data_IF_832564182359
#
_entry.id   IF_832564182359
#
_cell.length_a   1.000
_cell.length_b   1.000
_cell.length_c   1.000
_cell.angle_alpha   90.00
_cell.angle_beta   90.00
_cell.angle_gamma   90.00
#
_symmetry.space_group_name_H-M   'P 1'
#
loop_
_entity.id
_entity.type
_entity.pdbx_description
1 polymer ?
#
# COMPACT_ATOMS: atom_id res chain seq x y z
N UNK A 1 -15.33 -32.92 7.31
CA UNK A 1 -16.19 -31.61 7.95
C UNK A 1 -15.29 -30.69 8.04
N UNK A 2 -15.84 -29.70 7.36
CA UNK A 2 -15.11 -28.74 7.64
C UNK A 2 -14.83 -27.97 8.92
N UNK A 3 -13.53 -27.53 9.02
CA UNK A 3 -13.36 -27.16 10.40
C UNK A 3 -13.73 -25.85 10.44
N UNK A 4 -15.16 -25.36 10.91
CA UNK A 4 -16.01 -23.78 11.58
C UNK A 4 -15.26 -23.21 12.38
N UNK A 5 -15.51 -22.20 12.49
CA UNK A 5 -14.41 -21.53 13.58
C UNK A 5 -15.64 -20.43 13.75
N UNK A 6 -15.48 -19.56 14.84
CA UNK A 6 -17.01 -18.67 15.27
C UNK A 6 -15.46 -17.32 15.36
N UNK A 7 -16.31 -16.10 14.60
CA UNK A 7 -15.23 -15.33 14.42
C UNK A 7 -16.55 -13.76 14.45
N UNK A 8 -16.02 -12.85 15.02
CA UNK A 8 -16.56 -11.72 15.19
C UNK A 8 -16.55 -10.32 14.29
N UNK A 9 -16.77 -10.24 12.91
CA UNK A 9 -17.36 -9.03 12.54
C UNK A 9 -17.71 -7.79 12.67
N UNK A 10 -16.98 -6.94 13.25
CA UNK A 10 -18.16 -5.51 13.67
C UNK A 10 -18.47 -5.54 14.53
N UNK A 11 -18.10 -6.58 15.73
CA UNK A 11 -19.07 -7.18 16.40
C UNK A 11 -20.37 -7.92 16.40
N UNK A 12 -20.63 -8.35 15.75
CA UNK A 12 -21.49 -9.92 15.38
C UNK A 12 -20.81 -10.79 14.98
N UNK A 13 -21.39 -11.76 15.42
CA UNK A 13 -21.09 -13.57 15.44
C UNK A 13 -20.88 -14.10 14.32
N UNK A 14 -20.11 -14.79 13.43
CA UNK A 14 -20.18 -15.54 12.36
C UNK A 14 -19.55 -16.81 12.95
N UNK A 15 -20.47 -18.34 12.30
CA UNK A 15 -19.51 -19.38 11.62
C UNK A 15 -19.15 -19.88 10.63
N UNK A 16 -17.94 -19.88 10.13
CA UNK A 16 -17.19 -19.61 8.90
C UNK A 16 -16.42 -20.36 8.87
N UNK A 17 -15.60 -21.53 7.58
CA UNK A 17 -14.97 -21.95 7.48
C UNK A 17 -13.36 -21.92 7.79
N UNK A 18 -12.81 -22.38 8.66
CA UNK A 18 -11.50 -21.87 9.38
C UNK A 18 -10.06 -21.94 8.09
N UNK A 19 -10.05 -22.18 6.92
CA UNK A 19 -9.34 -22.00 6.18
C UNK A 19 -9.29 -21.00 4.92
N UNK A 20 -10.45 -20.21 5.60
CA UNK A 20 -10.66 -18.87 4.92
C UNK A 20 -9.72 -17.43 5.71
N UNK A 21 -9.61 -16.39 4.51
CA UNK A 21 -9.20 -15.86 5.14
C UNK A 21 -9.99 -14.89 5.50
N UNK A 22 -9.47 -13.53 6.50
CA UNK A 22 -10.57 -12.64 7.07
C UNK A 22 -11.36 -12.10 5.74
N UNK A 23 -10.57 -11.47 4.53
CA UNK A 23 -11.63 -11.49 3.59
C UNK A 23 -12.35 -11.95 3.22
N UNK A 24 -12.36 -12.97 2.95
CA UNK A 24 -13.13 -14.02 2.13
C UNK A 24 -13.88 -14.76 3.52
N UNK A 25 -14.05 -14.67 4.45
CA UNK A 25 -14.89 -14.99 5.69
C UNK A 25 -15.72 -14.11 5.63
N UNK A 26 -15.53 -12.65 5.65
CA UNK A 26 -16.42 -11.79 5.50
C UNK A 26 -17.53 -11.98 4.49
N UNK A 27 -17.06 -12.22 2.93
CA UNK A 27 -17.60 -12.36 2.01
C UNK A 27 -18.35 -13.76 2.47
N UNK A 28 -17.75 -14.88 2.47
CA UNK A 28 -18.92 -15.50 3.47
C UNK A 28 -19.65 -15.57 4.35
N UNK A 29 -19.70 -14.93 4.79
CA UNK A 29 -20.53 -14.24 5.90
C UNK A 29 -21.63 -12.86 5.30
N UNK A 30 -21.58 -12.91 4.10
CA UNK A 30 -22.71 -12.35 3.22
C UNK A 30 -22.08 -11.08 3.38
N UNK A 31 -21.05 -9.76 3.44
CA UNK A 31 -20.56 -9.03 3.22
C UNK A 31 -19.88 -8.35 1.78
N UNK A 32 -20.56 -7.72 1.03
CA UNK A 32 -20.16 -7.06 -0.03
C UNK A 32 -19.14 -6.29 -0.22
N UNK A 33 -17.81 -6.29 -0.35
CA UNK A 33 -16.62 -5.29 -0.01
C UNK A 33 -16.33 -4.87 -1.23
N UNK A 34 -17.11 -3.81 -1.10
CA UNK A 34 -17.06 -2.43 -2.03
C UNK A 34 -16.14 -1.32 -1.77
N UNK A 35 -15.58 -1.15 -0.65
CA UNK A 35 -14.32 -0.84 0.03
C UNK A 35 -13.89 -1.58 0.85
N UNK A 36 -12.02 -1.46 0.69
CA UNK A 36 -11.04 -2.00 1.25
C UNK A 36 -10.63 -3.33 0.83
N UNK A 37 -10.80 -3.81 -0.41
CA UNK A 37 -10.49 -4.74 -1.25
C UNK A 37 -9.74 -4.02 -2.37
N UNK A 38 -8.70 -4.46 -2.83
CA UNK A 38 -8.03 -4.47 -4.06
C UNK A 38 -7.69 -5.90 -5.06
N UNK A 39 -6.16 -5.59 -5.18
CA UNK A 39 -5.68 -6.62 -4.94
C UNK A 39 -5.92 -7.97 -4.62
N UNK A 40 -5.59 -8.04 -3.76
CA UNK A 40 -6.34 -9.29 -2.74
C UNK A 40 -5.47 -10.80 -2.26
N UNK A 41 -4.33 -9.88 -2.90
CA UNK A 41 -3.30 -10.81 -2.89
C UNK A 41 -1.99 -9.65 -2.22
N UNK A 42 -2.29 -9.21 -0.80
CA UNK A 42 -1.02 -8.39 -0.07
C UNK A 42 -0.36 -7.27 -0.59
N UNK A 43 -0.56 -7.22 -2.16
CA UNK A 43 0.40 -5.82 -2.70
C UNK A 43 -0.34 -4.77 -2.25
N UNK A 44 -1.57 -4.06 -2.16
CA UNK A 44 -2.12 -2.83 -2.04
C UNK A 44 -2.34 -2.36 -1.02
N UNK A 45 -2.66 -2.92 0.10
CA UNK A 45 -2.56 -2.65 1.56
C UNK A 45 -3.73 -1.82 1.87
N UNK A 46 -5.28 -1.81 0.44
CA UNK A 46 -6.38 -1.62 0.99
C UNK A 46 -7.18 -2.63 2.15
N UNK A 47 -6.74 -3.55 2.04
CA UNK A 47 -7.60 -4.15 3.45
C UNK A 47 -7.00 -4.47 4.78
N UNK A 48 -6.60 -3.18 4.87
CA UNK A 48 -5.48 -2.92 5.89
C UNK A 48 -7.04 -3.13 7.24
N UNK A 49 -6.32 -4.12 8.22
CA UNK A 49 -7.36 -4.41 9.20
C UNK A 49 -7.06 -4.39 10.40
N UNK A 50 -7.49 -4.54 11.62
CA UNK A 50 -6.97 -4.66 13.39
C UNK A 50 -7.89 -5.71 13.56
N UNK A 51 -7.30 -6.92 14.13
CA UNK A 51 -7.88 -7.81 14.90
C UNK A 51 -7.74 -8.38 16.31
N UNK A 52 -8.38 -8.71 17.23
CA UNK A 52 -7.38 -9.20 18.55
C UNK A 52 -8.27 -10.64 18.40
N UNK A 53 -7.18 -12.15 19.51
CA UNK A 53 -8.12 -13.13 19.66
C UNK A 53 -9.15 -12.78 20.83
N UNK A 54 -10.06 -13.75 21.25
CA UNK A 54 -11.09 -13.68 22.52
C UNK A 54 -9.85 -13.83 23.55
N UNK A 55 -9.67 -13.54 24.58
CA UNK A 55 -8.81 -14.17 25.96
C UNK A 55 -7.35 -13.08 26.24
N UNK A 56 -6.80 -12.50 24.50
CA UNK A 56 -6.02 -11.74 24.41
C UNK A 56 -6.25 -10.43 24.19
N UNK A 57 -5.22 -9.67 25.19
CA UNK A 57 -5.43 -8.03 25.07
C UNK A 57 -4.76 -7.30 23.86
N UNK A 58 -3.53 -8.23 22.97
CA UNK A 58 -2.67 -7.78 22.24
C UNK A 58 -3.88 -6.99 20.82
N UNK A 59 -3.81 -5.89 20.30
CA UNK A 59 -4.30 -5.81 18.75
C UNK A 59 -3.47 -5.94 17.99
N UNK A 60 -3.49 -6.92 16.80
CA UNK A 60 -2.64 -7.28 15.48
C UNK A 60 -3.17 -5.91 14.57
N UNK A 61 -2.40 -5.80 13.82
CA UNK A 61 -2.79 -5.39 12.61
C UNK A 61 -2.71 -6.41 11.29
N UNK A 62 -3.08 -6.28 9.87
CA UNK A 62 -2.70 -7.37 9.24
C UNK A 62 -3.34 -7.00 7.99
N UNK A 63 -3.27 -7.70 6.59
CA UNK A 63 -4.05 -7.70 5.64
C UNK A 63 -4.89 -8.60 5.58
N UNK A 64 -6.36 -8.42 5.78
CA UNK A 64 -7.30 -9.18 5.64
C UNK A 64 -7.56 -9.76 4.73
N UNK A 65 -6.84 -9.74 3.10
CA UNK A 65 -6.59 -11.35 2.07
C UNK A 65 -5.92 -11.91 2.46
N UNK A 66 -4.50 -11.86 3.64
CA UNK A 66 -3.76 -12.82 3.69
C UNK A 66 -3.73 -13.34 5.22
N UNK A 67 -4.85 -13.11 6.18
CA UNK A 67 -4.76 -13.13 7.16
C UNK A 67 -5.70 -14.30 7.40
N UNK A 68 -5.25 -15.56 7.97
CA UNK A 68 -6.27 -16.60 8.00
C UNK A 68 -7.51 -16.49 9.15
N UNK A 69 -8.61 -16.65 9.21
CA UNK A 69 -9.81 -16.44 10.31
C UNK A 69 -8.87 -17.45 11.47
N UNK A 70 -9.50 -17.09 12.77
CA UNK A 70 -8.93 -18.28 13.65
C UNK A 70 -10.46 -18.20 14.75
N UNK A 71 -10.35 -18.92 15.60
CA UNK A 71 -11.92 -19.31 16.73
C UNK A 71 -11.57 -18.00 17.96
N UNK A 72 -12.72 -17.41 17.93
CA UNK A 72 -12.29 -16.34 18.69
C UNK A 72 -11.91 -14.86 18.05
N UNK A 73 -11.50 -14.98 16.78
CA UNK A 73 -11.07 -13.89 16.72
C UNK A 73 -12.52 -12.55 16.27
N UNK A 74 -11.48 -11.77 16.83
CA UNK A 74 -12.28 -10.15 17.13
C UNK A 74 -11.99 -8.94 15.78
N UNK A 75 -13.08 -8.95 14.50
CA UNK A 75 -11.99 -8.03 13.60
C UNK A 75 -12.78 -6.63 13.17
N UNK A 76 -11.99 -5.73 13.07
CA UNK A 76 -12.48 -4.47 12.98
C UNK A 76 -11.83 -3.41 12.16
N UNK A 77 -12.74 -3.05 10.87
CA UNK A 77 -11.41 -2.52 10.03
C UNK A 77 -11.10 -1.06 10.58
N UNK A 78 -9.82 -0.87 9.59
CA UNK A 78 -9.59 0.77 9.95
C UNK A 78 -10.87 2.00 9.06
N UNK A 79 -11.27 2.07 10.44
CA UNK A 79 -12.82 3.20 9.69
C UNK A 79 -12.60 4.56 8.50
N UNK A 80 -11.07 5.02 8.19
CA UNK A 80 -10.76 6.17 7.03
C UNK A 80 -9.33 5.70 7.59
N UNK A 81 -8.51 5.66 5.91
CA UNK A 81 -7.27 5.80 6.38
C UNK A 81 -6.50 7.11 6.93
N UNK A 82 -5.84 6.46 8.31
CA UNK A 82 -5.38 7.32 9.26
C UNK A 82 -3.81 8.43 9.04
N UNK A 83 -4.32 8.39 8.00
CA UNK A 83 -2.94 9.34 7.81
C UNK A 83 -3.71 10.89 6.60
N UNK A 84 -3.13 12.01 6.98
CA UNK A 84 -3.05 13.22 6.78
C UNK A 84 -2.26 13.41 4.89
N UNK A 85 -3.00 13.55 4.06
CA UNK A 85 -2.66 13.20 2.81
C UNK A 85 -2.95 14.81 2.60
N UNK A 86 -1.21 15.68 2.82
CA UNK A 86 -0.95 17.30 2.19
C UNK A 86 -1.10 17.39 1.00
N UNK A 87 -1.84 18.59 0.65
CA UNK A 87 -1.39 19.25 -1.07
C UNK A 87 -0.75 19.53 -1.26
N UNK A 88 -0.16 19.12 -2.50
CA UNK A 88 1.49 20.35 -2.94
C UNK A 88 1.81 20.04 -4.38
N UNK A 89 2.02 20.84 -4.94
CA UNK A 89 2.62 20.83 -6.62
C UNK A 89 4.13 20.68 -6.26
N UNK A 90 4.90 19.78 -6.48
CA UNK A 90 5.89 19.10 -6.68
C UNK A 90 6.79 19.63 -7.68
N UNK A 91 6.66 20.55 -8.64
CA UNK A 91 6.94 21.50 -9.39
C UNK A 91 7.67 22.55 -8.47
N UNK A 92 6.98 22.91 -7.49
CA UNK A 92 7.21 24.31 -6.77
C UNK A 92 8.21 23.85 -5.40
N UNK A 93 7.99 22.79 -5.34
CA UNK A 93 9.12 22.58 -3.80
C UNK A 93 10.42 21.82 -4.04
N UNK A 94 11.71 22.01 -3.24
CA UNK A 94 12.49 21.39 -3.25
C UNK A 94 12.84 20.08 -2.47
N UNK A 95 13.98 19.58 -3.08
CA UNK A 95 14.38 17.82 -2.59
C UNK A 95 15.09 18.55 -0.83
N UNK A 96 14.20 19.51 0.22
CA UNK A 96 15.40 19.60 1.03
C UNK A 96 14.87 19.27 2.66
N UNK A 97 14.92 20.05 3.55
CA UNK A 97 14.49 19.03 4.91
C UNK A 97 13.38 19.90 5.43
N UNK A 98 13.29 20.82 4.70
CA UNK A 98 12.36 22.58 4.89
C UNK A 98 10.82 22.19 4.73
N UNK A 99 10.89 21.01 3.10
CA UNK A 99 9.95 20.12 3.32
C UNK A 99 8.82 19.56 3.65
N UNK A 100 10.01 18.36 4.43
CA UNK A 100 9.36 17.50 5.77
C UNK A 100 9.17 18.42 6.76
N UNK A 101 9.26 19.54 7.39
CA UNK A 101 8.68 20.38 8.19
C UNK A 101 7.60 21.43 8.04
N UNK A 102 7.43 22.07 6.93
CA UNK A 102 6.24 22.52 6.26
C UNK A 102 4.66 21.63 6.35
N UNK A 103 5.27 20.19 5.24
CA UNK A 103 3.95 19.36 4.57
C UNK A 103 3.96 18.29 6.54
N UNK A 104 4.86 17.96 6.82
CA UNK A 104 4.51 16.53 7.82
C UNK A 104 5.85 17.51 9.31
N UNK A 105 5.15 18.61 10.01
CA UNK A 105 5.76 18.50 10.56
C UNK A 105 5.60 17.61 12.34
N UNK A 106 4.85 17.11 12.18
CA UNK A 106 4.11 16.01 13.08
C UNK A 106 5.25 15.01 13.31
N UNK A 107 6.44 14.67 12.22
CA UNK A 107 7.18 13.88 12.52
C UNK A 107 8.49 14.32 13.62
N UNK A 108 8.29 15.42 14.18
CA UNK A 108 9.33 15.87 14.84
C UNK A 108 8.71 15.78 16.45
N UNK A 109 7.73 14.82 16.71
CA UNK A 109 6.91 14.41 17.76
C UNK A 109 6.87 13.47 18.38
N UNK A 110 7.65 12.90 17.05
CA UNK A 110 7.92 11.44 17.52
C UNK A 110 8.98 10.85 19.00
N UNK A 111 8.67 10.27 19.46
CA UNK A 111 8.96 9.39 20.70
C UNK A 111 9.75 8.91 20.99
N UNK A 112 10.40 7.90 19.20
CA UNK A 112 11.05 6.86 19.44
C UNK A 112 10.13 5.57 20.08
N UNK A 113 9.05 4.90 20.30
CA UNK A 113 8.47 3.79 20.83
C UNK A 113 8.85 2.63 20.10
N UNK A 114 8.87 2.96 18.27
CA UNK A 114 9.16 1.77 17.81
C UNK A 114 7.35 1.31 17.47
N UNK A 115 7.00 1.48 17.74
CA UNK A 115 5.20 1.20 17.48
C UNK A 115 4.97 1.29 15.94
N UNK A 116 5.36 1.93 15.38
CA UNK A 116 5.31 1.85 13.92
C UNK A 116 5.55 0.67 12.99
N UNK A 117 7.08 0.47 13.62
CA UNK A 117 7.60 -0.57 12.86
C UNK A 117 7.02 -2.22 13.47
N UNK A 118 6.93 -2.21 14.35
CA UNK A 118 6.26 -3.47 14.94
C UNK A 118 4.64 -3.80 14.72
N UNK A 119 3.99 -2.72 14.15
CA UNK A 119 2.52 -2.54 13.25
C UNK A 119 2.79 -2.57 11.24
N UNK A 120 4.06 -2.81 10.76
CA UNK A 120 4.54 -2.75 9.47
C UNK A 120 3.93 -4.39 8.98
N UNK A 121 3.27 -4.02 7.93
CA UNK A 121 2.49 -6.00 7.20
C UNK A 121 3.72 -5.70 6.62
N UNK A 122 5.01 -5.38 5.97
CA UNK A 122 5.72 -5.36 5.40
C UNK A 122 7.24 -5.66 5.53
N UNK A 123 6.87 -5.27 6.96
CA UNK A 123 8.30 -5.82 8.32
C UNK A 123 9.25 -4.34 7.77
N UNK A 124 9.09 -3.49 7.34
CA UNK A 124 9.81 -2.39 7.27
C UNK A 124 10.31 -1.70 8.76
N UNK A 125 11.14 -0.75 8.46
CA UNK A 125 11.63 0.02 9.55
C UNK A 125 11.54 1.16 9.28
N UNK A 126 9.79 1.20 9.96
CA UNK A 126 9.04 2.74 10.01
C UNK A 126 9.93 3.78 10.66
N UNK A 127 10.20 3.31 12.07
CA UNK A 127 10.95 4.15 12.21
C UNK A 127 12.01 4.60 12.20
N UNK A 128 12.83 4.21 11.47
CA UNK A 128 14.31 4.44 10.90
C UNK A 128 13.41 5.80 9.52
N UNK A 129 12.82 5.23 8.89
CA UNK A 129 12.58 6.44 7.98
C UNK A 129 12.04 7.50 8.38
N UNK A 130 11.12 7.40 9.32
CA UNK A 130 11.09 8.80 9.84
C UNK A 130 12.36 9.48 10.27
N UNK A 131 13.39 8.76 10.89
CA UNK A 131 14.45 9.66 11.19
C UNK A 131 15.33 10.03 10.02
N UNK A 132 15.58 9.78 8.98
CA UNK A 132 15.76 9.70 8.05
C UNK A 132 15.26 11.24 7.81
N UNK A 133 13.98 11.01 7.68
CA UNK A 133 13.01 12.40 6.96
C UNK A 133 12.88 13.37 7.88
N UNK A 134 13.21 13.34 9.31
CA UNK A 134 13.41 14.17 10.36
C UNK A 134 15.33 15.08 10.49
N UNK A 135 15.77 14.20 9.96
CA UNK A 135 17.12 14.79 8.93
C UNK A 135 17.23 15.24 7.43
N UNK A 136 16.28 15.23 6.98
CA UNK A 136 16.71 15.47 5.48
C UNK A 136 17.45 14.20 4.96
N UNK A 137 17.63 13.69 5.25
CA UNK A 137 18.29 12.28 4.21
C UNK A 137 16.97 11.46 3.77
N UNK A 138 16.58 12.45 2.65
CA UNK A 138 15.35 12.09 1.80
C UNK A 138 15.82 11.08 0.75
N UNK A 139 16.58 10.47 0.18
CA UNK A 139 17.30 8.99 -0.58
C UNK A 139 17.47 7.60 0.70
N UNK A 140 17.99 7.97 1.67
CA UNK A 140 17.64 6.97 2.74
C UNK A 140 16.15 6.47 3.43
N UNK A 141 15.55 7.72 3.39
CA UNK A 141 14.35 7.55 3.70
C UNK A 141 13.02 7.19 2.12
N UNK A 142 13.75 7.52 1.28
CA UNK A 142 12.83 6.97 0.43
C UNK A 142 13.31 5.85 -0.03
N UNK A 143 14.57 4.82 -0.16
CA UNK A 143 15.05 3.36 0.17
C UNK A 143 14.43 2.88 1.16
N UNK A 144 14.42 3.28 2.21
CA UNK A 144 13.97 2.27 3.24
C UNK A 144 12.32 2.14 3.49
N UNK A 145 11.84 2.98 2.82
CA UNK A 145 10.26 2.99 2.46
C UNK A 145 9.37 2.36 1.35
N UNK A 146 10.50 1.58 0.49
CA UNK A 146 10.43 1.79 -1.19
C UNK A 146 9.33 1.34 -0.78
N UNK A 147 8.88 -0.28 -0.25
CA UNK A 147 8.04 -1.53 -0.44
C UNK A 147 6.87 -0.97 -0.04
N UNK A 148 6.47 -0.19 1.22
CA UNK A 148 5.81 0.69 1.38
C UNK A 148 4.08 0.57 0.80
N UNK A 149 3.26 -0.33 1.03
CA UNK A 149 1.95 -0.70 0.14
C UNK A 149 1.18 0.56 0.96
N UNK A 150 1.43 1.45 1.66
CA UNK A 150 0.28 2.84 2.34
C UNK A 150 -0.59 2.29 3.13
N UNK A 151 -0.64 1.29 3.61
CA UNK A 151 -1.93 0.30 4.21
C UNK A 151 -2.42 1.00 5.51
N UNK A 152 -1.47 1.99 6.10
CA UNK A 152 -1.75 2.75 7.35
C UNK A 152 -1.51 2.57 8.63
N UNK A 153 -1.24 1.24 8.69
CA UNK A 153 -1.21 0.39 9.79
C UNK A 153 -0.24 1.21 11.07
N UNK A 154 0.87 1.78 10.45
CA UNK A 154 1.23 2.07 11.56
C UNK A 154 1.18 3.72 11.92
N UNK A 155 0.33 4.37 11.48
CA UNK A 155 0.13 5.86 11.56
C UNK A 155 -1.53 5.60 12.74
N UNK A 156 -2.17 4.26 12.41
CA UNK A 156 -2.97 4.12 13.32
C UNK A 156 -2.30 3.88 15.04
N UNK A 157 -1.54 3.30 14.97
CA UNK A 157 -0.50 2.74 16.34
C UNK A 157 0.13 4.21 16.75
N UNK A 158 0.87 5.23 16.18
CA UNK A 158 1.58 5.77 16.49
C UNK A 158 0.56 7.39 17.25
N UNK A 159 1.14 7.08 18.96
CA UNK A 159 1.17 8.43 19.63
C UNK A 159 0.76 9.56 19.30
N UNK A 160 1.74 10.14 18.50
CA UNK A 160 1.97 11.47 17.84
C UNK A 160 1.24 11.69 16.72
N UNK A 161 0.88 11.06 16.03
CA UNK A 161 -0.41 11.25 14.71
C UNK A 161 0.83 11.04 13.44
N UNK A 162 1.21 10.22 13.51
CA UNK A 162 2.68 10.73 12.02
C UNK A 162 1.63 9.81 11.17
N UNK A 163 2.06 11.00 9.94
CA UNK A 163 1.35 10.06 8.81
C UNK A 163 2.11 9.83 7.69
N UNK A 164 2.81 8.52 8.86
CA UNK A 164 4.37 7.67 8.06
C UNK A 164 4.25 6.88 6.60
N UNK A 165 3.03 6.24 6.06
CA UNK A 165 2.80 6.40 4.90
C UNK A 165 3.13 7.53 3.57
N UNK A 166 2.66 8.98 3.75
CA UNK A 166 2.44 10.19 3.48
C UNK A 166 4.09 10.31 3.15
N UNK A 167 4.47 10.86 4.33
CA UNK A 167 6.14 11.20 4.50
C UNK A 167 6.63 10.11 4.21
N UNK A 168 6.62 9.08 3.71
CA UNK A 168 7.40 7.69 3.07
C UNK A 168 7.28 8.30 1.42
N UNK A 169 6.24 8.29 0.94
CA UNK A 169 5.77 9.14 -0.42
C UNK A 169 5.98 10.21 -0.71
N UNK A 170 6.48 11.09 0.16
CA UNK A 170 7.24 12.07 -0.38
C UNK A 170 8.32 12.29 -0.37
N UNK A 171 9.22 11.33 0.28
CA UNK A 171 10.17 11.72 -0.05
C UNK A 171 10.63 10.67 -1.16
N UNK A 172 9.86 9.37 -1.82
CA UNK A 172 9.84 8.85 -2.63
C UNK A 172 9.82 9.38 -4.14
N UNK A 173 9.20 10.88 -4.28
CA UNK A 173 8.47 11.40 -4.68
C UNK A 173 9.85 12.46 -5.04
N UNK A 174 10.39 13.38 -3.95
CA UNK A 174 11.16 14.28 -4.15
C UNK A 174 12.39 13.26 -5.09
N UNK A 175 13.16 12.21 -4.06
CA UNK A 175 14.04 11.51 -4.23
C UNK A 175 13.88 11.72 -6.58
N UNK A 176 13.01 10.65 -6.63
CA UNK A 176 12.76 10.76 -7.96
C UNK A 176 12.60 11.26 -9.12
N UNK A 177 12.19 12.76 -8.63
CA UNK A 177 12.13 13.73 -9.73
C UNK A 177 13.58 14.57 -9.58
N UNK A 178 14.20 14.71 -8.21
CA UNK A 178 15.43 15.75 -7.98
C UNK A 178 16.75 15.51 -8.08
N UNK A 179 16.72 14.29 -7.61
CA UNK A 179 18.23 13.51 -6.91
C UNK A 179 18.27 12.17 -7.66
N UNK A 180 17.50 11.39 -7.93
CA UNK A 180 17.90 10.27 -8.69
C UNK A 180 18.36 10.26 -10.42
N UNK A 181 19.44 9.62 -10.82
CA UNK A 181 19.62 10.03 -12.33
C UNK A 181 18.33 9.99 -12.70
N UNK A 182 18.07 10.29 -14.33
CA UNK A 182 17.55 10.21 -15.23
C UNK A 182 18.06 9.05 -16.36
N UNK A 183 17.08 7.74 -15.91
CA UNK A 183 17.11 6.67 -16.89
C UNK A 183 17.42 6.78 -18.46
N UNK A 184 17.95 6.82 -18.95
CA UNK A 184 18.58 6.75 -20.56
C UNK A 184 17.42 6.66 -21.46
N UNK A 185 17.33 5.05 -21.05
CA UNK A 185 16.65 4.18 -21.63
C UNK A 185 14.81 4.64 -21.46
N UNK A 186 14.17 5.09 -20.57
CA UNK A 186 12.87 5.79 -20.59
C UNK A 186 12.60 6.98 -21.12
N UNK A 187 13.75 7.71 -21.16
CA UNK A 187 13.85 9.19 -21.87
C UNK A 187 13.61 8.91 -23.08
N UNK A 188 14.41 7.87 -23.80
CA UNK A 188 14.73 7.64 -24.99
C UNK A 188 12.82 6.76 -25.31
N UNK A 189 12.34 6.09 -24.80
CA UNK A 189 11.06 5.65 -25.06
C UNK A 189 10.07 6.59 -24.91
N UNK A 190 10.24 7.39 -24.54
CA UNK A 190 9.34 8.41 -23.91
C UNK A 190 9.49 9.15 -25.35
N UNK A 191 10.73 9.74 -25.84
CA UNK A 191 10.93 10.39 -27.31
C UNK A 191 10.45 9.66 -28.58
N UNK A 192 10.55 8.16 -28.04
CA UNK A 192 9.85 7.53 -29.52
C UNK A 192 8.24 7.72 -29.55
N UNK A 193 7.57 7.53 -28.34
CA UNK A 193 6.41 7.51 -28.23
C UNK A 193 6.06 9.08 -28.59
N UNK A 194 6.36 10.23 -28.10
CA UNK A 194 6.16 11.26 -28.52
C UNK A 194 6.33 11.58 -29.97
N UNK A 195 7.33 11.38 -30.32
CA UNK A 195 7.61 11.63 -31.90
C UNK A 195 6.14 10.24 -33.06
N UNK A 196 5.82 9.51 -32.35
CA UNK A 196 4.61 9.03 -32.84
C UNK A 196 5.08 7.38 -33.89
N UNK A 197 6.30 6.94 -33.19
CA UNK A 197 7.35 6.08 -33.62
C UNK A 197 6.04 4.85 -33.46
N UNK A 198 4.90 4.96 -32.80
CA UNK A 198 3.70 3.50 -32.62
C UNK A 198 2.72 3.94 -32.83
N UNK A 199 2.37 4.92 -33.47
CA UNK A 199 1.12 5.61 -33.99
C UNK A 199 0.44 4.49 -35.01
N UNK A 200 1.10 3.92 -36.22
CA UNK A 200 0.21 3.51 -37.32
C UNK A 200 0.45 2.49 -36.80
N UNK A 201 1.23 1.45 -36.09
CA UNK A 201 1.08 0.20 -35.21
C UNK A 201 0.19 -0.14 -34.83
N UNK A 202 -0.37 0.95 -33.65
CA UNK A 202 -1.43 0.55 -32.75
C UNK A 202 -2.61 1.09 -34.08
N UNK A 203 -2.62 2.11 -34.56
CA UNK A 203 -3.86 2.07 -35.19
C UNK A 203 -3.93 0.67 -36.14
N UNK A 204 -3.60 0.01 -37.02
CA UNK A 204 -3.10 -0.90 -37.49
C UNK A 204 -4.01 -2.15 -36.84
N UNK A 205 -3.10 -2.41 -35.29
CA UNK A 205 -3.81 -3.48 -34.49
C UNK A 205 -5.78 -2.96 -34.00
N UNK A 206 -5.90 -1.60 -33.98
CA UNK A 206 -7.46 -1.28 -33.75
C UNK A 206 -8.40 -1.15 -34.97
N UNK A 207 -7.89 -1.27 -35.71
CA UNK A 207 -8.56 -1.37 -37.32
C UNK A 207 -9.44 -3.30 -37.24
N UNK A 208 -8.19 -4.26 -37.00
CA UNK A 208 -8.17 -5.75 -36.62
C UNK A 208 -9.61 -5.99 -36.21
N UNK A 209 -10.29 -7.19 -36.57
CA UNK A 209 -11.32 -7.97 -36.19
C UNK A 209 -10.76 -8.73 -34.94
N UNK A 210 -11.70 -8.67 -33.61
CA UNK A 210 -10.93 -9.20 -32.28
C UNK A 210 -11.03 -10.59 -32.60
N UNK A 211 -11.42 -11.76 -33.61
CA UNK A 211 -10.69 -13.04 -33.69
C UNK A 211 -9.43 -13.13 -34.28
N UNK A 212 -9.16 -12.16 -34.65
CA UNK A 212 -7.26 -12.06 -35.75
C UNK A 212 -6.45 -11.25 -34.06
N UNK A 213 -6.48 -10.22 -33.50
CA UNK A 213 -6.28 -9.65 -32.37
C UNK A 213 -6.10 -10.98 -31.41
N UNK A 214 -7.30 -11.80 -31.56
CA UNK A 214 -6.58 -13.23 -30.43
C UNK A 214 -5.71 -13.85 -30.51
N UNK A 215 -5.58 -13.83 -32.13
CA UNK A 215 -4.87 -14.94 -32.76
C UNK A 215 -3.12 -14.25 -32.38
N UNK A 216 -3.10 -13.38 -32.75
CA UNK A 216 -1.81 -12.42 -32.69
C UNK A 216 -1.64 -12.53 -31.03
N UNK A 217 -2.01 -12.46 -30.37
CA UNK A 217 -2.00 -12.45 -28.88
C UNK A 217 -1.92 -13.83 -28.40
N UNK A 218 -2.19 -14.95 -28.92
CA UNK A 218 -1.98 -16.34 -28.60
C UNK A 218 -0.55 -16.59 -29.51
N UNK A 219 -0.46 -16.15 -30.56
CA UNK A 219 0.99 -16.37 -30.84
C UNK A 219 2.07 -15.63 -30.52
N UNK A 220 1.90 -14.68 -29.77
CA UNK A 220 3.01 -13.90 -29.04
C UNK A 220 3.66 -14.24 -29.01
N UNK A 221 5.54 -13.84 -28.87
CA UNK A 221 6.59 -14.48 -27.83
C UNK A 221 6.56 -13.69 -26.48
N UNK A 222 6.32 -15.01 -25.79
CA UNK A 222 6.08 -14.64 -24.31
C UNK A 222 8.04 -15.26 -23.95
N UNK A 223 8.15 -14.03 -23.17
CA UNK A 223 9.89 -14.67 -22.07
C UNK A 223 9.47 -15.81 -21.17
N UNK A 224 10.34 -16.99 -21.12
CA UNK A 224 10.28 -18.31 -20.72
C UNK A 224 10.75 -17.42 -19.41
#
# INVERSE_FOLDING_TARGET
MENMVNVYFFGKKYSVPGDLTIMTAMEYAGYTLTRGCGCRHGFCGACATIYRIKGKNELKTCLACQTQVQEGMYVASIPFFPTDKRTYDINEIKADQRVMMELYPEIYACIGCNACTKACTQSLNVMQYIAYAQRGELEKCAEESFDCVSCGCCSVRCPAGISHPMVGLLARRLTGKYIAPETEHLKNRVAEINSGAYDELIEAIMQKPITEMQELYNNRDIEK
#
